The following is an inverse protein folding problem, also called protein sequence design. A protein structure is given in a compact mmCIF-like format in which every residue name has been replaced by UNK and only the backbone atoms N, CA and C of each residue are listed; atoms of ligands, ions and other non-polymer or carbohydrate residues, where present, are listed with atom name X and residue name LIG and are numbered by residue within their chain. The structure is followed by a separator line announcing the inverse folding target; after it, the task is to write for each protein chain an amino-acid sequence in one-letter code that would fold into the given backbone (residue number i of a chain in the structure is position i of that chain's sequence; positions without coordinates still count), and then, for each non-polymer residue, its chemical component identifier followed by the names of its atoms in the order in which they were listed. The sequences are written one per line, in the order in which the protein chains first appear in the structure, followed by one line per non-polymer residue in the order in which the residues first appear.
data_IF_924982539890
#
_entry.id   IF_924982539890
#
_cell.length_a   1.000
_cell.length_b   1.000
_cell.length_c   1.000
_cell.angle_alpha   90.00
_cell.angle_beta   90.00
_cell.angle_gamma   90.00
#
_symmetry.space_group_name_H-M   'P 1'
#
loop_
_entity.id
_entity.type
_entity.pdbx_description
1 polymer ?
#
# COMPACT_ATOMS: atom_id res chain seq x y z
N UNK A 1 39.01 45.04 40.28
CA UNK A 1 39.68 43.96 39.63
C UNK A 1 39.14 43.30 38.34
N UNK A 2 38.81 44.82 37.45
CA UNK A 2 40.10 44.56 36.04
C UNK A 2 40.08 43.52 34.94
N UNK A 3 39.98 43.65 33.79
CA UNK A 3 40.20 42.98 32.43
C UNK A 3 39.67 42.02 32.24
N UNK A 4 39.21 42.06 31.05
CA UNK A 4 39.09 42.15 29.12
C UNK A 4 38.34 41.94 28.49
N UNK A 5 37.44 42.61 27.79
CA UNK A 5 37.41 43.19 26.31
C UNK A 5 38.44 42.25 25.40
N UNK A 6 38.15 41.46 24.22
CA UNK A 6 38.28 41.80 22.64
C UNK A 6 37.51 41.63 21.94
N UNK A 7 37.04 43.21 21.09
CA UNK A 7 36.94 43.01 19.74
C UNK A 7 37.94 42.78 18.67
N UNK A 8 37.35 42.20 17.59
CA UNK A 8 38.67 42.29 16.16
C UNK A 8 37.59 42.24 15.37
N UNK A 9 37.03 43.03 14.40
CA UNK A 9 37.39 43.00 13.24
C UNK A 9 37.12 43.11 11.96
N UNK A 10 36.51 43.66 11.19
CA UNK A 10 36.46 42.81 9.57
C UNK A 10 37.35 44.10 8.99
N UNK A 11 37.77 44.39 7.80
CA UNK A 11 36.74 43.73 6.33
C UNK A 11 38.02 43.56 5.32
N UNK A 12 38.10 42.88 4.44
CA UNK A 12 38.50 43.25 2.78
C UNK A 12 37.88 42.68 1.37
N UNK A 13 37.69 43.61 1.40
CA UNK A 13 37.51 43.93 0.23
C UNK A 13 38.37 43.53 -1.50
N UNK A 14 38.43 42.84 -2.58
CA UNK A 14 38.49 43.28 -3.71
C UNK A 14 38.54 42.08 -5.03
N UNK A 15 38.17 43.10 -5.92
CA UNK A 15 38.09 42.88 -7.37
C UNK A 15 37.40 41.57 -8.39
N UNK A 16 36.59 41.39 -9.20
CA UNK A 16 36.30 41.54 -10.51
C UNK A 16 36.98 40.98 -11.50
N UNK A 17 36.60 39.80 -12.47
CA UNK A 17 36.20 39.66 -13.85
C UNK A 17 37.49 39.27 -14.61
N UNK A 18 37.50 38.52 -15.87
CA UNK A 18 36.70 38.09 -16.95
C UNK A 18 36.49 36.68 -17.15
N UNK A 19 35.48 36.74 -18.52
CA UNK A 19 35.11 35.97 -19.37
C UNK A 19 35.29 34.57 -19.61
N UNK A 20 34.13 33.82 -19.36
CA UNK A 20 34.31 32.45 -20.58
C UNK A 20 32.92 32.56 -21.31
N UNK A 21 32.92 32.86 -22.37
CA UNK A 21 31.60 32.73 -23.22
C UNK A 21 31.37 31.73 -23.86
N UNK A 22 30.69 30.31 -23.58
CA UNK A 22 30.76 29.24 -24.34
C UNK A 22 29.99 28.75 -24.99
N UNK A 23 29.36 29.15 -26.18
CA UNK A 23 28.18 28.70 -26.70
C UNK A 23 28.49 26.81 -26.71
N UNK A 24 27.30 26.99 -26.55
CA UNK A 24 26.50 25.41 -26.33
C UNK A 24 25.46 25.33 -27.51
N UNK A 25 25.59 25.69 -28.72
CA UNK A 25 24.41 25.33 -29.60
C UNK A 25 24.29 23.59 -29.37
N UNK A 26 23.39 22.87 -28.91
CA UNK A 26 22.99 21.33 -28.56
C UNK A 26 21.50 21.36 -28.88
N UNK A 27 21.31 21.00 -30.18
CA UNK A 27 20.19 20.35 -30.75
C UNK A 27 19.34 19.38 -29.40
N UNK A 28 18.16 19.82 -29.06
CA UNK A 28 17.12 19.03 -28.40
C UNK A 28 16.02 19.02 -29.21
N UNK A 29 16.01 18.35 -30.37
CA UNK A 29 15.17 17.36 -31.37
C UNK A 29 14.80 16.33 -30.18
N UNK A 30 13.69 16.32 -29.34
CA UNK A 30 13.29 15.28 -28.79
C UNK A 30 12.67 14.11 -29.76
N UNK A 31 13.65 12.87 -30.26
CA UNK A 31 13.21 12.28 -31.19
C UNK A 31 12.03 11.50 -30.50
N UNK A 32 10.49 11.58 -31.04
CA UNK A 32 9.35 11.32 -30.57
C UNK A 32 9.42 9.29 -30.34
N UNK A 33 9.87 9.11 -31.32
CA UNK A 33 10.32 7.78 -31.55
C UNK A 33 11.21 7.02 -30.54
N UNK A 34 12.42 7.26 -29.98
CA UNK A 34 13.06 7.11 -28.63
C UNK A 34 12.40 7.04 -27.56
N UNK A 35 11.64 7.76 -27.44
CA UNK A 35 10.15 7.78 -26.28
C UNK A 35 9.11 6.97 -26.14
N UNK A 36 8.86 6.69 -27.20
CA UNK A 36 7.73 5.50 -27.72
C UNK A 36 8.35 4.05 -27.41
N UNK A 37 9.65 4.03 -28.08
CA UNK A 37 10.18 2.81 -27.96
C UNK A 37 10.70 2.57 -26.29
N UNK A 38 11.04 3.49 -25.62
CA UNK A 38 11.19 3.35 -24.14
C UNK A 38 10.35 3.08 -23.37
N UNK A 39 9.12 3.72 -24.08
CA UNK A 39 8.18 3.36 -22.73
C UNK A 39 7.41 1.83 -23.36
N UNK A 40 7.51 1.35 -24.62
CA UNK A 40 6.79 0.64 -25.01
C UNK A 40 7.96 -0.66 -24.49
N UNK A 41 8.78 -0.96 -24.08
CA UNK A 41 10.16 -1.47 -23.59
C UNK A 41 10.19 -1.61 -21.90
N UNK A 42 9.32 -0.43 -21.56
CA UNK A 42 9.27 -0.19 -20.16
C UNK A 42 8.16 -0.67 -19.99
N UNK A 43 6.60 -0.48 -20.48
CA UNK A 43 5.62 -1.45 -20.66
C UNK A 43 5.27 -2.92 -20.28
N UNK A 44 6.66 -3.19 -21.28
CA UNK A 44 7.06 -4.99 -21.73
C UNK A 44 7.77 -5.50 -20.61
N UNK A 45 8.57 -4.78 -20.20
CA UNK A 45 9.76 -5.27 -19.08
C UNK A 45 8.88 -5.17 -17.57
N UNK A 46 8.07 -4.24 -17.28
CA UNK A 46 7.01 -4.31 -16.48
C UNK A 46 6.15 -5.12 -16.72
N UNK A 47 5.08 -5.58 -17.56
CA UNK A 47 4.29 -6.76 -18.23
C UNK A 47 4.98 -7.96 -17.46
N UNK A 48 6.13 -8.03 -18.20
CA UNK A 48 7.15 -9.36 -17.57
C UNK A 48 7.82 -9.41 -16.38
N UNK A 49 8.02 -8.53 -15.70
CA UNK A 49 8.51 -8.90 -14.21
C UNK A 49 7.55 -8.80 -12.97
N UNK A 50 6.52 -7.55 -13.54
CA UNK A 50 5.55 -7.52 -12.14
C UNK A 50 4.44 -8.89 -11.94
N UNK A 51 4.86 -9.86 -13.21
CA UNK A 51 3.48 -10.85 -12.70
C UNK A 51 4.64 -12.36 -12.10
N UNK A 52 5.54 -12.40 -12.47
CA UNK A 52 6.83 -12.71 -11.82
C UNK A 52 7.19 -12.62 -10.00
N UNK A 53 7.06 -11.15 -10.31
CA UNK A 53 7.06 -10.24 -8.96
C UNK A 53 6.02 -10.80 -8.14
N UNK A 54 4.77 -10.20 -8.74
CA UNK A 54 3.42 -10.71 -8.02
C UNK A 54 3.48 -12.30 -7.65
N UNK A 55 3.77 -13.37 -8.45
CA UNK A 55 3.77 -14.82 -8.17
C UNK A 55 4.78 -15.17 -6.92
N UNK A 56 5.80 -14.68 -6.94
CA UNK A 56 6.64 -14.91 -6.01
C UNK A 56 6.32 -14.34 -4.37
N UNK A 57 5.79 -13.34 -4.81
CA UNK A 57 5.22 -12.26 -3.27
C UNK A 57 4.22 -13.18 -2.94
N UNK A 58 3.27 -13.36 -4.07
CA UNK A 58 1.47 -14.19 -3.41
C UNK A 58 2.48 -15.90 -2.74
N UNK A 59 3.15 -16.27 -3.36
CA UNK A 59 3.84 -17.83 -2.55
C UNK A 59 4.44 -17.03 -1.28
N UNK A 60 5.42 -16.15 -1.17
CA UNK A 60 5.80 -15.92 -0.12
C UNK A 60 4.70 -15.75 1.12
N UNK A 61 4.08 -14.99 0.68
CA UNK A 61 2.58 -14.47 1.81
C UNK A 61 1.82 -15.72 2.10
N UNK A 62 1.81 -16.62 1.47
CA UNK A 62 1.04 -17.62 1.82
C UNK A 62 2.04 -18.69 2.68
N UNK A 63 3.35 -18.46 2.30
CA UNK A 63 4.14 -19.79 3.40
C UNK A 63 4.30 -18.76 4.64
N UNK A 64 4.18 -17.06 4.67
CA UNK A 64 4.59 -16.50 5.87
C UNK A 64 3.14 -16.93 6.86
N UNK A 65 1.76 -16.80 6.22
CA UNK A 65 1.07 -16.80 7.16
C UNK A 65 0.77 -18.23 7.27
N UNK A 66 1.68 -19.40 6.94
CA UNK A 66 0.99 -21.00 7.13
C UNK A 66 -0.06 -21.36 6.53
N UNK A 67 -0.32 -20.83 5.47
CA UNK A 67 -1.33 -21.34 4.69
C UNK A 67 -1.04 -22.39 3.25
N UNK A 68 -0.30 -22.90 3.74
CA UNK A 68 0.78 -24.38 2.97
C UNK A 68 0.60 -23.79 1.25
N UNK A 69 1.16 -24.61 0.48
CA UNK A 69 1.59 -24.43 -1.14
C UNK A 69 0.39 -24.78 -1.74
N UNK A 70 0.18 -23.61 -2.67
CA UNK A 70 -0.63 -23.09 -3.82
C UNK A 70 -0.28 -23.57 -5.32
N UNK A 71 -0.15 -24.61 -6.15
CA UNK A 71 -0.16 -25.29 -7.31
C UNK A 71 -0.14 -23.90 -8.05
N UNK A 72 1.46 -24.03 -8.98
CA UNK A 72 1.83 -22.36 -10.07
C UNK A 72 0.67 -22.46 -10.87
N UNK A 73 -0.13 -23.73 -11.11
CA UNK A 73 -0.97 -23.53 -12.10
C UNK A 73 -2.37 -22.54 -11.66
N UNK A 74 -2.45 -22.74 -10.83
CA UNK A 74 -3.87 -22.09 -9.75
C UNK A 74 -2.83 -20.72 -10.05
N UNK A 75 -1.85 -19.85 -9.61
CA UNK A 75 -1.74 -18.90 -9.20
C UNK A 75 -1.88 -18.02 -10.91
N UNK A 76 -1.13 -18.86 -11.77
CA UNK A 76 -0.91 -18.19 -13.11
C UNK A 76 -2.25 -18.45 -13.78
N UNK A 77 -3.22 -18.95 -13.19
CA UNK A 77 -4.79 -18.60 -13.85
C UNK A 77 -5.17 -17.67 -12.97
N UNK A 78 -5.02 -17.31 -11.63
CA UNK A 78 -5.07 -16.18 -11.02
C UNK A 78 -4.77 -14.56 -11.45
N UNK A 79 -3.52 -14.96 -11.62
CA UNK A 79 -2.76 -13.62 -12.55
C UNK A 79 -3.21 -13.29 -13.62
N UNK A 80 -3.67 -14.55 -14.73
CA UNK A 80 -4.28 -14.17 -15.71
C UNK A 80 -5.65 -13.01 -15.96
N UNK A 81 -6.30 -14.30 -15.41
CA UNK A 81 -7.58 -13.43 -15.48
C UNK A 81 -7.67 -12.17 -14.30
N UNK A 82 -6.72 -12.02 -13.21
CA UNK A 82 -7.19 -10.44 -12.65
C UNK A 82 -6.07 -9.59 -13.65
N UNK A 83 -5.51 -9.90 -14.39
CA UNK A 83 -4.65 -8.55 -15.13
C UNK A 83 -5.86 -7.84 -16.39
N UNK A 84 -6.98 -9.32 -17.04
CA UNK A 84 -7.82 -8.08 -17.21
C UNK A 84 -8.89 -7.08 -16.71
N UNK A 85 -8.83 -6.92 -15.70
CA UNK A 85 -10.02 -6.85 -15.07
C UNK A 85 -9.44 -5.13 -14.22
N UNK A 86 -8.67 -4.62 -15.50
CA UNK A 86 -9.00 -2.99 -15.19
C UNK A 86 -7.31 -2.36 -14.37
N UNK A 87 -6.05 -2.56 -15.62
CA UNK A 87 -5.10 -1.29 -14.43
C UNK A 87 -5.66 0.14 -14.27
N UNK A 88 -7.00 0.40 -15.21
CA UNK A 88 -7.49 1.79 -14.90
C UNK A 88 -8.07 1.70 -13.33
N UNK A 89 -8.77 0.52 -13.28
CA UNK A 89 -10.01 0.74 -11.93
C UNK A 89 -9.36 0.83 -10.66
N UNK A 90 -8.06 0.08 -10.25
CA UNK A 90 -7.13 0.08 -9.21
C UNK A 90 -6.05 0.66 -9.34
N UNK A 91 -6.18 1.93 -10.19
CA UNK A 91 -4.72 3.27 -10.31
C UNK A 91 -4.71 4.10 -8.88
N UNK A 92 -5.61 3.88 -8.04
CA UNK A 92 -5.62 4.75 -6.60
C UNK A 92 -4.84 3.76 -5.59
N UNK A 93 -4.88 2.85 -5.98
CA UNK A 93 -3.88 1.48 -5.10
C UNK A 93 -2.95 1.35 -5.35
N UNK A 94 -2.40 1.20 -6.44
CA UNK A 94 -1.69 1.16 -7.30
C UNK A 94 0.03 1.76 -6.54
N UNK A 95 1.10 1.04 -5.76
CA UNK A 95 1.95 1.23 -5.64
C UNK A 95 1.82 1.25 -4.15
N UNK A 96 0.38 1.50 -3.23
CA UNK A 96 0.17 1.76 -1.88
C UNK A 96 0.15 0.43 -1.38
N UNK A 97 0.80 0.82 0.14
CA UNK A 97 0.51 0.12 1.10
C UNK A 97 -0.44 -0.34 0.92
N UNK A 98 -1.15 -1.89 1.64
CA UNK A 98 -2.47 -2.14 2.35
C UNK A 98 -2.23 -3.36 2.73
N UNK A 99 -2.36 -3.25 4.37
CA UNK A 99 -2.84 -4.09 5.11
C UNK A 99 -3.75 -4.78 5.52
N UNK A 100 -4.43 -6.06 4.83
CA UNK A 100 -5.47 -6.72 5.36
C UNK A 100 -6.12 -7.70 6.48
N UNK A 101 -6.47 -7.18 7.94
CA UNK A 101 -6.70 -8.03 8.77
C UNK A 101 -7.78 -8.82 9.16
N UNK A 102 -7.55 -9.71 9.20
CA UNK A 102 -9.06 -10.53 9.28
C UNK A 102 -8.53 -11.77 9.93
N UNK A 103 -9.87 -12.72 10.81
CA UNK A 103 -9.69 -13.80 11.49
C UNK A 103 -9.92 -15.18 10.56
N UNK A 104 -10.80 -15.16 9.45
CA UNK A 104 -11.23 -15.81 8.43
C UNK A 104 -9.66 -16.36 7.10
N UNK A 105 -9.42 -17.35 7.98
CA UNK A 105 -8.28 -17.56 6.03
C UNK A 105 -8.75 -17.29 4.90
N UNK A 106 -10.18 -18.08 4.62
CA UNK A 106 -11.01 -18.51 3.96
C UNK A 106 -11.46 -17.02 3.35
N UNK A 107 -11.21 -16.02 3.77
CA UNK A 107 -10.96 -14.15 3.41
C UNK A 107 -9.83 -14.16 2.82
N UNK A 108 -8.82 -13.92 3.73
CA UNK A 108 -7.63 -13.68 3.17
C UNK A 108 -7.21 -14.53 2.15
N UNK A 109 -7.29 -15.70 2.12
CA UNK A 109 -6.96 -16.40 0.72
C UNK A 109 -8.31 -15.70 -0.79
N UNK A 110 -8.76 -15.36 -0.25
CA UNK A 110 -9.76 -15.35 -1.54
C UNK A 110 -9.79 -13.69 -2.07
N UNK A 111 -9.41 -12.95 -1.09
CA UNK A 111 -8.71 -11.15 -1.40
C UNK A 111 -7.15 -11.41 -1.71
N UNK A 112 -6.48 -12.02 -1.26
CA UNK A 112 -4.69 -11.69 -1.32
C UNK A 112 -5.00 -11.86 -2.93
N UNK A 113 -5.11 -12.61 -3.77
CA UNK A 113 -4.39 -12.37 -5.12
C UNK A 113 -4.76 -10.88 -5.74
N UNK A 114 -6.09 -10.55 -5.48
CA UNK A 114 -6.32 -8.92 -6.14
C UNK A 114 -5.95 -8.05 -5.66
N UNK A 115 -5.95 -8.24 -4.20
CA UNK A 115 -5.09 -6.96 -3.86
C UNK A 115 -3.21 -7.00 -3.73
N UNK A 116 -2.96 -8.12 -3.95
CA UNK A 116 -1.56 -8.52 -4.43
C UNK A 116 -1.19 -7.23 -5.94
N UNK A 117 -2.42 -7.89 -6.69
CA UNK A 117 -2.51 -7.50 -8.11
C UNK A 117 -2.56 -6.02 -7.83
N UNK A 118 -3.58 -5.46 -7.57
CA UNK A 118 -4.12 -3.78 -7.88
C UNK A 118 -3.14 -3.41 -6.65
N UNK A 119 -2.12 -3.85 -5.97
CA UNK A 119 -1.09 -2.89 -5.04
C UNK A 119 0.12 -2.86 -5.68
N UNK A 120 0.16 -3.82 -6.88
CA UNK A 120 1.45 -4.06 -7.53
C UNK A 120 2.43 -4.49 -6.07
N UNK A 121 2.11 -5.80 -5.87
CA UNK A 121 3.28 -6.57 -4.71
C UNK A 121 2.76 -6.12 -3.17
N UNK A 122 2.47 -4.56 -2.80
CA UNK A 122 2.67 -4.41 -1.68
C UNK A 122 1.19 -4.56 -0.88
N UNK A 123 0.84 -5.37 -0.99
CA UNK A 123 -0.43 -6.25 0.00
C UNK A 123 0.04 -6.98 0.99
N UNK A 124 0.07 -6.89 2.24
CA UNK A 124 0.20 -7.92 3.20
C UNK A 124 -0.93 -8.19 4.08
N UNK A 125 -0.57 -9.25 5.13
CA UNK A 125 -1.89 -9.84 5.71
C UNK A 125 -2.09 -10.23 6.78
N UNK A 126 -2.71 -9.73 8.11
CA UNK A 126 -2.51 -10.61 9.36
C UNK A 126 -3.76 -11.25 9.22
N UNK A 127 -3.13 -12.88 9.62
CA UNK A 127 -4.55 -14.15 10.25
C UNK A 127 -4.67 -13.50 11.73
N UNK A 128 -6.02 -13.01 12.05
CA UNK A 128 -6.06 -12.92 13.40
C UNK A 128 -6.77 -14.40 14.26
N UNK A 129 -6.07 -15.04 14.78
CA UNK A 129 -5.71 -16.13 15.29
C UNK A 129 -5.94 -16.19 16.82
N UNK A 130 -6.09 -17.18 17.24
CA UNK A 130 -6.26 -17.25 18.84
C UNK A 130 -4.76 -17.44 19.64
N UNK A 131 -4.13 -17.29 18.60
CA UNK A 131 -2.30 -17.35 19.24
C UNK A 131 -2.38 -16.42 19.34
N UNK A 132 -2.77 -14.76 18.35
CA UNK A 132 -2.21 -13.76 18.78
C UNK A 132 -3.17 -13.04 19.56
N UNK A 133 -2.43 -12.37 20.79
CA UNK A 133 -3.39 -10.98 21.62
C UNK A 133 -3.67 -9.75 21.23
N UNK A 134 -4.78 -9.09 21.28
CA UNK A 134 -4.63 -8.13 20.66
C UNK A 134 -3.73 -6.39 20.65
N UNK A 135 -3.01 -6.66 21.68
CA UNK A 135 -2.13 -5.87 21.34
C UNK A 135 -0.83 -6.01 21.03
N UNK A 136 -0.34 -7.64 20.57
CA UNK A 136 0.57 -7.95 19.35
C UNK A 136 0.11 -7.69 18.13
N UNK A 137 -1.26 -8.05 17.93
CA UNK A 137 -2.08 -7.83 16.77
C UNK A 137 -1.42 -6.01 16.12
N UNK A 138 -1.90 -4.77 17.46
CA UNK A 138 -1.60 -3.83 17.40
C UNK A 138 -0.36 -3.47 17.36
N UNK A 139 0.69 -3.83 17.75
CA UNK A 139 2.00 -3.81 17.24
C UNK A 139 2.45 -4.42 16.10
N UNK A 140 2.12 -5.70 15.62
CA UNK A 140 2.16 -5.89 14.29
C UNK A 140 1.57 -4.67 12.88
N UNK A 141 0.31 -4.59 13.64
CA UNK A 141 -0.11 -3.68 12.41
C UNK A 141 0.60 -2.24 12.46
N UNK A 142 1.08 -1.83 13.55
CA UNK A 142 1.85 -0.67 13.62
C UNK A 142 3.76 -0.65 13.02
N UNK A 143 4.02 -1.55 13.35
CA UNK A 143 5.67 -2.05 13.26
C UNK A 143 5.37 -2.49 11.33
N UNK A 144 4.25 -2.76 10.93
CA UNK A 144 4.36 -2.80 9.52
C UNK A 144 4.16 -1.23 8.80
N UNK A 145 3.32 0.13 9.70
CA UNK A 145 3.42 0.74 9.04
C UNK A 145 2.86 0.95 7.46
N UNK A 146 1.90 0.21 7.54
CA UNK A 146 0.92 0.98 6.52
C UNK A 146 0.12 1.91 5.89
N UNK A 147 0.19 2.71 4.08
CA UNK A 147 -0.91 3.32 4.34
C UNK A 147 -2.45 3.35 4.59
N UNK A 148 -2.93 2.10 4.52
CA UNK A 148 -3.90 1.62 4.07
C UNK A 148 -4.36 0.21 5.04
N UNK A 149 -5.21 0.60 5.91
CA UNK A 149 -5.68 -0.65 6.51
C UNK A 149 -7.19 -1.19 6.14
N UNK A 150 -7.42 -2.60 6.07
CA UNK A 150 -8.73 -2.83 5.28
C UNK A 150 -9.17 -3.89 6.65
N UNK A 151 -9.81 -3.78 7.78
CA UNK A 151 -10.18 -4.10 9.09
C UNK A 151 -11.49 -4.75 8.92
N UNK A 152 -11.12 -6.32 9.47
CA UNK A 152 -12.64 -7.06 9.63
C UNK A 152 -13.31 -6.47 10.93
N UNK A 153 -14.49 -6.97 10.58
CA UNK A 153 -15.72 -6.20 12.17
C UNK A 153 -15.30 -7.08 13.24
N UNK A 154 -15.30 -8.93 12.94
CA UNK A 154 -15.51 -9.67 13.81
C UNK A 154 -13.82 -10.48 13.76
N UNK A 155 -12.61 -9.60 14.76
CA UNK A 155 -11.69 -10.34 14.83
C UNK A 155 -11.71 -11.48 16.31
N UNK A 156 -11.89 -12.94 15.86
CA UNK A 156 -12.05 -14.06 16.24
C UNK A 156 -13.39 -14.61 17.29
N UNK A 157 -14.14 -14.90 16.63
CA UNK A 157 -15.12 -15.51 16.71
C UNK A 157 -15.47 -15.83 18.05
N UNK A 158 -14.30 -16.34 18.85
CA UNK A 158 -14.51 -17.13 20.14
C UNK A 158 -13.78 -16.23 21.30
N UNK A 159 -12.70 -15.07 20.88
CA UNK A 159 -12.94 -13.80 21.41
C UNK A 159 -13.23 -12.57 21.59
N UNK A 160 -14.71 -12.11 20.84
CA UNK A 160 -15.61 -11.08 20.50
C UNK A 160 -15.11 -10.15 20.18
N UNK A 161 -13.73 -9.86 19.46
CA UNK A 161 -12.62 -8.78 19.89
C UNK A 161 -13.49 -8.15 18.04
N UNK A 162 -13.51 -6.58 18.58
CA UNK A 162 -14.20 -6.29 17.02
C UNK A 162 -13.34 -5.02 16.78
N UNK A 163 -13.45 -5.34 15.16
CA UNK A 163 -11.92 -4.34 14.56
C UNK A 163 -12.64 -2.98 15.04
N UNK A 164 -13.28 -2.76 15.54
CA UNK A 164 -14.13 -1.08 15.44
C UNK A 164 -13.38 -0.72 16.77
N UNK A 165 -12.93 -1.95 17.84
CA UNK A 165 -11.87 -0.97 18.79
C UNK A 165 -10.50 -1.13 18.59
N UNK A 166 -10.06 -2.15 17.76
CA UNK A 166 -8.81 -1.91 17.14
C UNK A 166 -8.74 -0.84 16.51
N UNK A 167 -9.76 -0.49 15.58
CA UNK A 167 -9.83 0.92 15.12
C UNK A 167 -8.86 1.92 15.80
N UNK A 168 -9.97 2.16 17.11
CA UNK A 168 -10.08 3.43 17.86
C UNK A 168 -8.79 2.94 18.69
N UNK A 169 -8.04 1.97 18.87
CA UNK A 169 -6.92 2.14 19.66
C UNK A 169 -5.42 2.36 18.67
N UNK A 170 -5.76 1.83 17.22
CA UNK A 170 -4.81 2.18 16.66
C UNK A 170 -4.57 3.85 16.51
N UNK A 171 -6.03 4.66 16.21
CA UNK A 171 -5.78 6.40 16.24
C UNK A 171 -5.81 6.72 17.55
N UNK A 172 -6.16 6.16 18.60
CA UNK A 172 -5.20 6.10 20.19
C UNK A 172 -3.72 6.38 19.80
N UNK A 173 -3.51 5.31 19.60
CA UNK A 173 -1.58 5.40 19.40
C UNK A 173 -1.62 5.96 18.31
N UNK A 174 -1.72 7.05 17.31
CA UNK A 174 -1.56 8.07 16.69
C UNK A 174 -1.09 7.81 15.02
N UNK A 175 -1.82 6.16 14.81
CA UNK A 175 -1.71 5.74 13.27
C UNK A 175 -2.41 6.59 12.45
N UNK A 176 -1.55 7.42 11.47
CA UNK A 176 -1.74 7.92 10.37
C UNK A 176 -2.12 7.85 9.27
N UNK A 177 -2.85 6.44 8.77
CA UNK A 177 -2.91 5.68 7.84
C UNK A 177 -4.18 6.36 7.56
N UNK A 178 -4.78 5.39 6.74
CA UNK A 178 -6.44 5.38 6.42
C UNK A 178 -6.72 4.07 6.48
N UNK A 179 -8.29 3.87 7.13
CA UNK A 179 -8.58 2.73 7.53
C UNK A 179 -9.62 2.49 6.94
N UNK A 180 -9.88 1.37 6.87
CA UNK A 180 -11.52 1.23 5.57
C UNK A 180 -11.56 -0.55 6.75
N UNK A 181 -13.28 -0.13 6.77
CA UNK A 181 -13.82 -1.25 7.44
C UNK A 181 -14.20 -2.42 6.77
N UNK A 182 -13.96 -3.63 6.34
CA UNK A 182 -13.95 -4.40 5.49
C UNK A 182 -15.39 -5.75 6.19
N UNK A 183 -16.11 -5.91 5.60
CA UNK A 183 -16.84 -6.67 6.54
C UNK A 183 -18.22 -7.35 5.82
N UNK A 184 -18.46 -8.18 5.70
CA UNK A 184 -20.04 -9.16 5.16
C UNK A 184 -20.80 -8.48 5.03
N UNK A 185 -20.93 -7.78 6.18
CA UNK A 185 -22.38 -6.96 6.61
C UNK A 185 -21.47 -5.36 6.57
N UNK A 186 -22.85 -4.46 6.43
CA UNK A 186 -22.93 -3.34 5.95
C UNK A 186 -22.83 -2.78 7.49
N UNK A 187 -22.35 -1.98 7.81
CA UNK A 187 -22.19 -1.71 8.45
C UNK A 187 -21.46 0.01 8.96
N UNK A 188 -21.14 0.53 8.01
CA UNK A 188 -20.92 1.89 7.62
C UNK A 188 -20.85 3.18 8.77
N UNK A 189 -21.96 3.04 10.03
CA UNK A 189 -22.06 3.81 10.92
C UNK A 189 -20.81 3.32 11.99
N UNK A 190 -20.54 1.76 11.77
CA UNK A 190 -20.20 1.56 13.27
C UNK A 190 -18.48 1.78 12.83
N UNK A 191 -18.41 1.84 11.91
CA UNK A 191 -16.63 1.76 11.36
C UNK A 191 -16.09 3.38 11.59
N UNK A 192 -17.04 4.07 10.74
CA UNK A 192 -16.80 5.62 10.43
C UNK A 192 -16.96 6.58 12.34
N UNK A 193 -17.65 5.78 13.02
CA UNK A 193 -17.33 6.19 14.31
C UNK A 193 -16.22 6.00 15.27
N UNK A 194 -15.93 4.48 14.63
CA UNK A 194 -14.56 4.49 15.10
C UNK A 194 -13.35 5.19 14.49
N UNK A 195 -13.42 6.02 13.44
CA UNK A 195 -12.78 6.59 12.90
C UNK A 195 -11.83 6.13 11.48
N UNK A 196 -12.70 4.91 10.81
CA UNK A 196 -12.35 4.56 9.27
C UNK A 196 -12.84 5.78 8.73
N UNK A 197 -12.56 5.48 7.49
CA UNK A 197 -12.79 6.55 6.22
C UNK A 197 -14.42 6.05 5.52
N UNK A 198 -14.79 4.90 5.96
CA UNK A 198 -15.62 4.12 5.18
C UNK A 198 -15.50 2.87 5.17
N UNK A 199 -16.55 1.80 4.87
CA UNK A 199 -16.97 0.60 4.91
C UNK A 199 -16.67 0.24 3.62
N UNK A 200 -16.19 -1.51 3.16
CA UNK A 200 -16.47 -2.16 2.18
C UNK A 200 -16.90 -3.43 2.18
N UNK A 201 -17.98 -3.78 1.46
CA UNK A 201 -18.57 -5.37 2.19
C UNK A 201 -18.22 -5.83 1.10
N UNK A 202 -17.59 -6.89 1.78
CA UNK A 202 -16.96 -8.21 1.00
C UNK A 202 -17.69 -9.01 0.20
N UNK A 203 -17.78 -8.95 -0.86
CA UNK A 203 -18.31 -10.27 -2.17
C UNK A 203 -17.52 -11.23 -2.52
N UNK A 204 -17.54 -12.39 -1.68
CA UNK A 204 -16.98 -13.70 -2.50
C UNK A 204 -17.46 -14.37 -3.88
N UNK A 205 -18.43 -13.64 -4.83
CA UNK A 205 -18.34 -13.61 -5.70
C UNK A 205 -18.28 -12.80 -6.67
N UNK A 206 -17.87 -11.36 -6.09
CA UNK A 206 -17.34 -10.24 -6.92
C UNK A 206 -16.30 -9.26 -6.16
N UNK A 207 -15.20 -10.15 -5.83
CA UNK A 207 -13.73 -9.65 -5.33
C UNK A 207 -13.38 -8.45 -6.30
N UNK A 208 -12.83 -8.54 -7.53
CA UNK A 208 -12.74 -7.88 -8.21
C UNK A 208 -13.25 -6.02 -7.74
N UNK A 209 -14.93 -6.31 -7.86
CA UNK A 209 -15.77 -4.80 -7.48
C UNK A 209 -15.39 -4.53 -6.36
N UNK A 210 -15.16 -5.63 -5.05
CA UNK A 210 -15.04 -5.12 -3.80
C UNK A 210 -14.00 -4.73 -4.17
N UNK A 211 -12.57 -4.63 -4.51
CA UNK A 211 -11.49 -3.70 -4.99
C UNK A 211 -11.27 -2.50 -5.41
N UNK A 212 -12.15 -2.25 -6.63
CA UNK A 212 -12.85 -1.68 -6.73
C UNK A 212 -13.25 -0.25 -5.89
N UNK A 213 -14.11 -0.84 -5.17
CA UNK A 213 -14.97 0.35 -4.06
C UNK A 213 -13.93 0.40 -3.18
N UNK A 214 -12.64 -0.18 -2.82
CA UNK A 214 -11.52 0.27 -1.73
C UNK A 214 -11.00 1.27 -2.68
N UNK A 215 -10.64 1.21 -3.85
CA UNK A 215 -9.80 2.01 -4.98
C UNK A 215 -10.99 3.30 -5.11
N UNK A 216 -11.88 2.93 -4.97
CA UNK A 216 -13.07 5.09 -4.74
C UNK A 216 -13.22 5.55 -3.65
N UNK A 217 -13.07 4.34 -2.98
CA UNK A 217 -13.16 5.29 -1.11
C UNK A 217 -11.56 5.99 -0.99
N UNK A 218 -10.23 5.56 -1.57
CA UNK A 218 -8.54 6.14 -1.26
C UNK A 218 -8.54 7.34 -2.89
N UNK A 219 -9.65 6.79 -3.59
CA UNK A 219 -9.68 9.04 -4.28
C UNK A 219 -10.45 9.44 -4.04
N UNK A 220 -11.45 9.76 -3.41
CA UNK A 220 -12.54 10.50 -3.08
C UNK A 220 -11.52 11.25 -1.71
N UNK A 221 -10.61 10.33 -0.96
CA UNK A 221 -10.10 11.15 0.23
C UNK A 221 -9.02 11.73 -0.14
N UNK A 222 -8.80 13.02 -1.06
CA UNK A 222 -7.93 13.66 -1.17
C UNK A 222 -7.88 15.18 -0.72
#
# INVERSE_FOLDING_TARGET
NNFMSNKLDQPGQHVATPDNQYAATATTGTNSEIENESSEVREAVEGIIAPQMTLERLKQVLTDLGLGEIKDEMVKFYIGYIKEFSKEKYAPLRGRSILMVDDTDGDIRNYMPELTVATNGNASFIHFNYKISVDELLAAILAQNPEIILMDYNLGYSRNVKGTDVIKELISQGFAGKIIGFSSDSLNNKFENAGAIGTVVKSTFNRSETIVQIANLIKNTR
#
